data_IF_030757736365
#
_entry.id   IF_030757736365
#
_cell.length_a   1.000
_cell.length_b   1.000
_cell.length_c   1.000
_cell.angle_alpha   90.00
_cell.angle_beta   90.00
_cell.angle_gamma   90.00
#
_symmetry.space_group_name_H-M   'P 1'
#
loop_
_entity.id
_entity.type
_entity.pdbx_description
1 polymer ?
#
# COMPACT_ATOMS: atom_id res chain seq x y z
N UNK A 1 -5.94 10.73 0.13
CA UNK A 1 -7.36 10.20 -0.37
C UNK A 1 -8.19 11.41 0.06
N UNK A 2 -8.62 11.41 1.22
CA UNK A 2 -9.84 12.32 1.64
C UNK A 2 -9.42 14.04 1.29
N UNK A 3 -8.64 14.37 1.45
CA UNK A 3 -7.95 15.85 1.55
C UNK A 3 -7.51 15.92 0.01
N UNK A 4 -7.57 15.02 -0.80
CA UNK A 4 -7.11 15.03 -2.49
C UNK A 4 -7.83 16.22 -2.84
N UNK A 5 -7.75 16.78 -3.96
CA UNK A 5 -8.73 17.41 -4.72
C UNK A 5 -9.09 16.59 -6.04
N UNK A 6 -9.32 16.95 -7.54
CA UNK A 6 -9.73 16.40 -8.51
C UNK A 6 -8.21 16.57 -9.06
N UNK A 7 -7.82 15.28 -9.76
CA UNK A 7 -6.70 15.22 -10.65
C UNK A 7 -5.79 15.18 -9.93
N UNK A 8 -5.48 14.91 -9.26
CA UNK A 8 -4.78 14.72 -8.02
C UNK A 8 -3.87 13.34 -7.79
N UNK A 9 -2.60 12.92 -8.43
CA UNK A 9 -1.58 12.04 -8.08
C UNK A 9 -1.64 11.98 -6.11
N UNK A 10 -1.73 10.70 -5.89
CA UNK A 10 -0.88 10.25 -4.15
C UNK A 10 -0.54 9.03 -4.75
N UNK A 11 0.95 9.69 -4.51
CA UNK A 11 2.06 8.53 -4.53
C UNK A 11 2.33 7.90 -3.13
N UNK A 12 2.26 6.77 -2.73
CA UNK A 12 2.67 6.39 -1.16
C UNK A 12 3.53 5.09 -1.26
N UNK A 13 4.63 5.08 -0.52
CA UNK A 13 5.91 4.18 -0.32
C UNK A 13 5.67 3.45 0.63
N UNK A 14 5.47 1.88 0.85
CA UNK A 14 5.32 1.52 2.36
C UNK A 14 6.97 0.83 2.38
N UNK A 15 7.89 1.45 3.16
CA UNK A 15 8.93 1.34 3.26
C UNK A 15 9.74 0.47 4.33
N UNK A 16 8.78 0.03 4.78
CA UNK A 16 8.99 -1.28 6.10
C UNK A 16 9.03 -2.51 4.93
N UNK A 17 8.96 -2.97 4.12
CA UNK A 17 8.74 -3.83 3.30
C UNK A 17 10.54 -3.58 2.68
N UNK A 18 10.82 -2.93 2.68
CA UNK A 18 12.47 -2.87 1.77
C UNK A 18 13.56 -2.83 3.09
N UNK A 19 12.82 -1.52 3.98
CA UNK A 19 13.88 -1.46 5.18
C UNK A 19 13.87 -2.63 6.49
N UNK A 20 12.90 -3.03 7.34
CA UNK A 20 12.62 -3.91 8.23
C UNK A 20 12.48 -5.21 7.78
N UNK A 21 12.20 -5.83 7.07
CA UNK A 21 12.34 -7.09 6.30
C UNK A 21 13.32 -7.89 5.10
N UNK A 22 13.84 -6.83 4.14
CA UNK A 22 14.07 -7.32 3.11
C UNK A 22 15.75 -7.30 3.55
N UNK A 23 16.21 -6.54 4.00
CA UNK A 23 17.76 -6.48 4.87
C UNK A 23 18.15 -7.78 5.43
N UNK A 24 16.92 -7.97 6.69
CA UNK A 24 16.89 -8.92 7.58
C UNK A 24 16.94 -10.46 6.41
N UNK A 25 16.36 -10.86 5.57
CA UNK A 25 15.99 -12.13 4.84
C UNK A 25 14.57 -12.25 6.31
N UNK A 26 14.69 -11.86 6.79
CA UNK A 26 13.10 -12.39 7.52
C UNK A 26 11.79 -12.56 6.49
N UNK A 27 11.86 -13.66 5.95
CA UNK A 27 10.48 -14.53 5.07
C UNK A 27 8.92 -14.18 5.84
N UNK A 28 9.32 -14.67 7.41
CA UNK A 28 8.39 -14.70 7.60
C UNK A 28 7.85 -13.24 8.26
N UNK A 29 8.56 -12.00 8.64
CA UNK A 29 8.46 -10.87 8.92
C UNK A 29 7.73 -10.04 7.47
N UNK A 30 8.04 -10.24 6.13
CA UNK A 30 7.57 -10.01 4.88
C UNK A 30 6.46 -10.43 4.83
N UNK A 31 6.21 -12.01 4.61
CA UNK A 31 5.14 -12.40 4.43
C UNK A 31 3.86 -11.50 5.68
N UNK A 32 3.86 -11.30 7.06
CA UNK A 32 3.47 -10.92 7.94
C UNK A 32 2.94 -9.64 7.75
N UNK A 33 4.14 -8.76 7.36
CA UNK A 33 3.76 -7.43 6.25
C UNK A 33 2.99 -7.12 5.37
N UNK A 34 2.89 -8.61 4.21
CA UNK A 34 2.10 -8.42 3.07
C UNK A 34 0.44 -8.58 3.85
N UNK A 35 0.00 -9.50 4.74
CA UNK A 35 -0.86 -10.16 5.07
C UNK A 35 -1.43 -9.14 5.51
N UNK A 36 -0.84 -8.31 6.80
CA UNK A 36 -1.41 -6.65 7.20
C UNK A 36 -1.67 -5.82 6.01
N UNK A 37 -0.99 -5.55 4.88
CA UNK A 37 -1.28 -4.66 3.88
C UNK A 37 -2.79 -5.43 2.68
N UNK A 38 -3.04 -6.56 3.06
CA UNK A 38 -3.68 -7.13 2.44
C UNK A 38 -5.36 -7.00 3.19
N UNK A 39 -5.25 -6.93 4.02
CA UNK A 39 -6.23 -6.69 5.19
C UNK A 39 -6.71 -5.37 4.96
N UNK A 40 -5.99 -4.22 5.14
CA UNK A 40 -5.94 -2.92 5.06
C UNK A 40 -6.58 -2.63 3.42
N UNK A 41 -6.49 -3.14 2.52
CA UNK A 41 -6.94 -2.91 0.77
C UNK A 41 -8.27 -2.75 0.72
N UNK A 42 -9.08 -3.47 1.73
CA UNK A 42 -10.57 -3.28 1.27
C UNK A 42 -11.04 -1.97 1.70
N UNK A 43 -10.08 -1.10 2.80
CA UNK A 43 -9.90 0.06 3.54
C UNK A 43 -9.67 1.16 2.33
N UNK A 44 -8.40 1.02 1.62
CA UNK A 44 -8.14 1.70 0.17
C UNK A 44 -9.46 1.89 -0.85
N UNK A 45 -9.92 0.57 -1.02
CA UNK A 45 -11.13 0.14 -2.16
C UNK A 45 -12.03 1.12 -1.77
N UNK A 46 -12.59 1.22 -0.88
CA UNK A 46 -13.44 2.36 -0.24
C UNK A 46 -13.24 3.97 -0.25
N UNK A 47 -12.18 4.09 -0.73
CA UNK A 47 -11.55 5.45 -0.92
C UNK A 47 -10.98 5.84 -2.30
N UNK A 48 -11.32 4.55 -3.04
CA UNK A 48 -11.25 5.00 -4.42
C UNK A 48 -12.28 4.91 -5.16
N UNK A 49 -12.54 6.07 -5.95
CA UNK A 49 -13.53 6.52 -6.84
C UNK A 49 -13.77 4.97 -8.20
N UNK A 50 -14.96 5.42 -8.82
CA UNK A 50 -14.93 4.83 -10.20
C UNK A 50 -13.92 5.29 -11.02
N UNK A 51 -13.94 6.48 -11.10
CA UNK A 51 -12.82 6.98 -12.28
C UNK A 51 -11.52 6.64 -11.53
N UNK A 52 -10.95 6.36 -10.19
CA UNK A 52 -9.87 6.61 -10.17
C UNK A 52 -9.28 5.51 -10.96
N UNK A 53 -7.64 5.12 -10.60
CA UNK A 53 -6.69 4.31 -11.26
C UNK A 53 -5.45 4.16 -9.98
N UNK A 54 -5.92 2.68 -9.37
CA UNK A 54 -5.23 2.53 -8.17
C UNK A 54 -3.74 1.17 -9.39
N UNK A 55 -2.56 2.23 -8.94
CA UNK A 55 -1.21 1.07 -9.39
C UNK A 55 -0.62 0.77 -8.12
N UNK A 56 -0.32 -0.70 -7.95
CA UNK A 56 0.73 -1.28 -7.00
C UNK A 56 1.63 -1.93 -7.76
N UNK A 57 3.03 -1.14 -7.30
CA UNK A 57 4.24 -1.64 -8.18
C UNK A 57 4.98 -2.55 -7.02
N UNK A 58 6.23 -3.30 -7.19
CA UNK A 58 6.37 -4.12 -6.18
C UNK A 58 7.96 -3.28 -6.11
#
# INVERSE_FOLDING_TARGET
MKEAGDKTIVFTNFVDFDSSWGHRRDIAGYAAGLELFDRRLPELMELVGEDDILILDR
#
